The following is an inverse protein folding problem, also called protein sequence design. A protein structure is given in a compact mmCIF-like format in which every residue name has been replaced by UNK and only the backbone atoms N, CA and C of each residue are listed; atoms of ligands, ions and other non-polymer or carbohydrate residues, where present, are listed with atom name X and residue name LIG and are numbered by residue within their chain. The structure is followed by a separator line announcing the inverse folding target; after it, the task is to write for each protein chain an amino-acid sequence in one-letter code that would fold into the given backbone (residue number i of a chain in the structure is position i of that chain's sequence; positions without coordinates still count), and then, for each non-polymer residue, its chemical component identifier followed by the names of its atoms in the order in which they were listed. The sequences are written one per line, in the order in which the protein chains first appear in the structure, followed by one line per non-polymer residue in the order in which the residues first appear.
data_IF_053130731551
#
_entry.id   IF_053130731551
#
_cell.length_a   1.000
_cell.length_b   1.000
_cell.length_c   1.000
_cell.angle_alpha   90.00
_cell.angle_beta   90.00
_cell.angle_gamma   90.00
#
_symmetry.space_group_name_H-M   'P 1'
#
loop_
_entity.id
_entity.type
_entity.pdbx_description
1 polymer ?
#
# COMPACT_ATOMS: atom_id res chain seq x y z
N UNK A 1 -26.41 3.88 27.95
CA UNK A 1 -26.05 5.14 28.85
C UNK A 1 -25.47 6.37 27.37
N UNK A 2 -26.04 7.09 27.25
CA UNK A 2 -25.12 8.06 26.24
C UNK A 2 -24.34 9.25 27.69
N UNK A 3 -23.08 8.55 27.21
CA UNK A 3 -21.91 9.46 27.80
C UNK A 3 -22.29 10.79 27.51
N UNK A 4 -21.78 11.90 27.77
CA UNK A 4 -22.03 13.52 27.87
C UNK A 4 -20.73 13.38 27.04
N UNK A 5 -21.05 14.55 25.62
CA UNK A 5 -19.82 15.09 25.10
C UNK A 5 -18.93 15.47 25.87
N UNK A 6 -18.91 16.13 26.91
CA UNK A 6 -17.37 16.59 27.67
C UNK A 6 -16.72 15.74 27.89
N UNK A 7 -17.52 14.54 28.94
CA UNK A 7 -17.05 13.50 29.43
C UNK A 7 -16.14 12.46 27.78
N UNK A 8 -16.95 12.44 27.07
CA UNK A 8 -16.17 12.16 25.79
C UNK A 8 -14.58 12.59 25.40
N UNK A 9 -14.34 13.82 25.91
CA UNK A 9 -13.18 14.66 25.37
C UNK A 9 -12.35 14.52 26.47
N UNK A 10 -12.97 13.97 27.82
CA UNK A 10 -12.14 14.40 29.10
C UNK A 10 -11.60 12.27 28.83
N UNK A 11 -12.31 11.82 28.33
CA UNK A 11 -11.91 10.21 28.41
C UNK A 11 -10.30 9.93 27.02
N UNK A 12 -10.96 10.74 26.09
CA UNK A 12 -9.88 10.80 25.20
C UNK A 12 -8.55 11.51 25.82
N UNK A 13 -8.62 12.60 26.13
CA UNK A 13 -6.96 13.28 27.02
C UNK A 13 -6.62 11.94 28.17
N UNK A 14 -7.62 11.24 28.49
CA UNK A 14 -6.76 10.92 29.64
C UNK A 14 -6.21 9.60 28.94
N UNK A 15 -6.61 8.87 27.49
CA UNK A 15 -5.96 7.81 26.87
C UNK A 15 -4.87 8.67 26.50
N UNK A 16 -4.69 9.42 26.05
CA UNK A 16 -3.26 10.04 25.64
C UNK A 16 -2.64 10.61 26.44
N UNK A 17 -2.76 10.77 27.35
CA UNK A 17 -1.85 10.87 28.70
C UNK A 17 -1.23 9.72 29.69
N UNK A 18 -1.79 8.64 29.03
CA UNK A 18 -1.10 7.37 30.23
C UNK A 18 0.17 7.25 29.31
N UNK A 19 1.32 6.95 30.83
CA UNK A 19 2.63 7.41 30.36
C UNK A 19 3.02 6.49 28.98
N UNK A 20 2.25 4.87 29.31
CA UNK A 20 2.61 4.42 27.84
C UNK A 20 1.68 4.10 27.07
N UNK A 21 1.10 5.48 26.86
CA UNK A 21 0.16 5.88 25.28
C UNK A 21 1.23 6.18 24.37
N UNK A 22 1.36 4.66 23.21
CA UNK A 22 2.16 4.80 22.00
C UNK A 22 1.85 6.05 21.15
N UNK A 23 3.07 6.08 20.28
CA UNK A 23 3.13 7.94 19.42
C UNK A 23 1.57 7.81 18.77
N UNK A 24 1.50 6.44 18.35
CA UNK A 24 0.27 5.96 17.30
C UNK A 24 -1.14 6.25 18.31
N UNK A 25 -1.54 5.83 19.37
CA UNK A 25 -2.40 6.20 20.16
C UNK A 25 -2.47 7.66 20.69
N UNK A 26 -1.70 8.40 21.04
CA UNK A 26 -1.40 9.87 21.03
C UNK A 26 -2.19 10.85 19.75
N UNK A 27 -1.58 10.54 18.53
CA UNK A 27 -1.79 11.40 17.29
C UNK A 27 -3.80 10.56 17.14
N UNK A 28 -4.26 9.61 17.31
CA UNK A 28 -5.11 8.91 17.18
C UNK A 28 -6.40 9.66 18.03
N UNK A 29 -5.55 9.87 19.42
CA UNK A 29 -6.43 10.59 20.33
C UNK A 29 -6.89 12.32 20.10
N UNK A 30 -5.67 12.78 19.55
CA UNK A 30 -5.78 14.03 19.59
C UNK A 30 -6.32 14.54 17.81
N UNK A 31 -6.35 14.10 16.75
CA UNK A 31 -7.01 14.41 15.91
C UNK A 31 -8.81 13.93 15.89
N UNK A 32 -9.42 12.68 17.18
CA UNK A 32 -10.57 11.96 17.46
C UNK A 32 -11.54 13.55 18.09
N UNK A 33 -10.30 13.87 19.08
CA UNK A 33 -10.67 15.34 20.13
C UNK A 33 -11.03 16.54 19.17
N UNK A 34 -10.22 16.90 17.90
CA UNK A 34 -10.61 17.73 17.08
C UNK A 34 -11.97 17.47 16.19
N UNK A 35 -12.04 16.47 15.66
CA UNK A 35 -12.97 15.61 14.94
C UNK A 35 -14.25 16.23 15.88
N UNK A 36 -14.30 15.51 16.92
CA UNK A 36 -15.38 15.74 17.98
C UNK A 36 -16.04 16.66 18.06
N UNK A 37 -14.97 17.90 18.57
CA UNK A 37 -15.15 19.23 18.76
C UNK A 37 -16.01 19.95 17.45
N UNK A 38 -15.51 19.54 16.17
CA UNK A 38 -15.73 20.03 15.06
C UNK A 38 -17.12 19.62 15.05
N UNK A 39 -17.69 18.29 14.68
CA UNK A 39 -19.13 17.71 15.43
C UNK A 39 -20.05 18.29 15.99
N UNK A 40 -19.57 18.72 17.08
CA UNK A 40 -20.53 19.28 18.42
C UNK A 40 -20.86 20.95 17.60
N UNK A 41 -19.91 22.10 16.73
CA UNK A 41 -20.08 22.96 16.47
C UNK A 41 -21.15 22.92 14.90
N UNK A 42 -21.38 21.74 14.35
CA UNK A 42 -22.36 21.22 14.03
C UNK A 42 -24.02 21.72 13.82
N UNK A 43 -24.15 21.78 15.22
CA UNK A 43 -25.40 22.01 15.87
C UNK A 43 -25.91 23.60 15.92
N UNK A 44 -24.89 24.30 15.58
CA UNK A 44 -24.70 25.83 15.13
C UNK A 44 -24.71 26.47 14.16
N UNK A 45 -25.02 25.34 13.32
CA UNK A 45 -25.11 26.19 11.89
C UNK A 45 -25.48 27.15 11.25
N UNK A 46 -25.45 27.85 10.48
CA UNK A 46 -24.30 28.15 9.28
C UNK A 46 -23.21 28.91 9.70
N UNK A 47 -23.91 29.52 10.88
CA UNK A 47 -22.39 30.62 11.31
C UNK A 47 -21.09 30.25 12.02
N UNK A 48 -20.79 28.62 12.17
CA UNK A 48 -20.22 28.07 12.82
C UNK A 48 -19.29 27.09 11.18
N UNK A 49 -19.59 26.96 10.10
CA UNK A 49 -19.22 26.47 9.16
C UNK A 49 -17.58 26.46 8.79
N UNK A 50 -17.32 28.36 9.29
CA UNK A 50 -15.55 28.37 8.57
C UNK A 50 -14.91 27.37 10.10
N UNK A 51 -15.61 27.44 11.30
CA UNK A 51 -14.99 27.02 12.70
C UNK A 51 -14.97 25.54 12.31
N UNK A 52 -15.32 24.68 11.75
CA UNK A 52 -15.62 23.15 11.87
C UNK A 52 -14.79 23.39 10.21
N UNK A 53 -14.56 23.99 9.50
CA UNK A 53 -13.63 23.76 8.31
C UNK A 53 -12.05 23.21 9.16
N UNK A 54 -12.03 24.65 9.50
CA UNK A 54 -10.82 24.84 10.30
C UNK A 54 -10.36 23.69 11.61
N UNK A 55 -11.08 23.20 12.31
CA UNK A 55 -10.88 21.83 13.34
C UNK A 55 -10.90 21.12 12.25
N UNK A 56 -11.76 20.33 11.05
CA UNK A 56 -11.05 19.24 10.10
C UNK A 56 -9.93 19.52 9.72
N UNK A 57 -9.68 20.87 9.26
CA UNK A 57 -7.87 21.03 8.79
C UNK A 57 -6.95 20.75 9.67
N UNK A 58 -7.17 21.16 10.88
CA UNK A 58 -6.18 21.11 11.82
C UNK A 58 -6.14 19.57 12.40
N UNK A 59 -7.16 18.81 12.53
CA UNK A 59 -7.17 17.48 12.53
C UNK A 59 -6.64 16.29 11.43
N UNK A 60 -6.73 17.09 10.26
CA UNK A 60 -5.69 16.50 9.19
C UNK A 60 -4.49 16.56 9.36
N UNK A 61 -4.17 18.11 9.67
CA UNK A 61 -2.51 18.25 9.91
C UNK A 61 -2.10 17.64 11.29
N UNK A 62 -2.68 17.51 11.77
CA UNK A 62 -2.11 17.11 13.13
C UNK A 62 -0.88 15.83 13.40
N UNK A 63 0.41 16.00 13.59
CA UNK A 63 0.77 14.98 12.64
C UNK A 63 1.60 14.76 11.59
N UNK A 64 1.08 15.20 11.15
CA UNK A 64 1.47 14.75 9.20
C UNK A 64 2.72 15.36 8.91
N UNK A 65 3.30 16.33 9.49
CA UNK A 65 4.92 16.48 9.17
C UNK A 65 5.64 14.57 9.85
N UNK A 66 5.45 14.43 10.94
CA UNK A 66 6.07 13.28 11.43
C UNK A 66 5.50 12.08 10.54
N UNK A 67 4.13 11.89 9.95
CA UNK A 67 4.26 10.84 9.45
C UNK A 67 4.68 11.00 8.37
N UNK A 68 4.59 12.06 7.73
CA UNK A 68 5.68 12.33 6.26
C UNK A 68 6.93 12.07 6.20
N UNK A 69 7.63 12.18 7.52
CA UNK A 69 8.84 11.75 7.93
C UNK A 69 8.78 10.33 8.23
N UNK A 70 7.97 9.79 8.73
CA UNK A 70 8.27 8.05 9.28
C UNK A 70 7.58 7.50 7.68
N UNK A 71 7.23 8.08 7.11
CA UNK A 71 6.65 7.68 6.23
C UNK A 71 8.14 7.55 4.39
N UNK A 72 8.42 8.77 4.66
CA UNK A 72 10.04 8.92 3.99
C UNK A 72 11.03 7.76 4.35
N UNK A 73 10.93 7.35 5.82
CA UNK A 73 11.66 6.56 6.17
C UNK A 73 11.38 4.60 5.98
N UNK A 74 10.42 4.77 5.61
CA UNK A 74 9.79 3.56 5.65
C UNK A 74 10.14 3.39 4.06
N UNK A 75 9.58 4.51 3.63
CA UNK A 75 10.08 3.92 1.75
C UNK A 75 11.71 3.74 1.42
N UNK A 76 12.56 4.79 2.19
CA UNK A 76 13.99 4.04 2.13
C UNK A 76 14.11 3.07 2.87
N UNK A 77 13.59 2.36 3.91
CA UNK A 77 13.74 0.44 3.62
C UNK A 77 13.21 0.25 2.79
N UNK A 78 12.03 0.01 2.48
CA UNK A 78 11.10 -0.79 0.79
C UNK A 78 12.57 -0.31 -0.39
N UNK A 79 12.94 0.67 -0.54
CA UNK A 79 13.83 0.76 -1.61
C UNK A 79 15.22 -0.11 -1.67
N UNK A 80 15.83 -0.08 -0.52
CA UNK A 80 17.03 -1.25 -0.22
C UNK A 80 16.35 -2.37 -0.42
N UNK A 81 15.25 -2.51 0.11
CA UNK A 81 14.67 -4.13 0.06
C UNK A 81 14.52 -4.51 -1.30
N UNK A 82 13.95 -3.81 -2.07
CA UNK A 82 13.42 -3.95 -3.16
C UNK A 82 14.74 -3.99 -4.16
N UNK A 83 15.69 -3.36 -3.73
CA UNK A 83 17.16 -3.06 -5.06
C UNK A 83 17.93 -4.31 -4.48
N UNK A 84 17.86 -4.87 -3.05
CA UNK A 84 18.84 -6.21 -2.91
C UNK A 84 18.39 -7.48 -3.52
N UNK A 85 19.23 -7.78 -4.18
CA UNK A 85 18.92 -9.00 -5.21
C UNK A 85 19.39 -10.29 -4.21
N UNK A 86 20.39 -10.24 -3.94
CA UNK A 86 21.53 -11.44 -3.05
C UNK A 86 21.92 -11.34 -2.46
N UNK A 87 22.47 -9.89 -1.49
CA UNK A 87 22.70 -9.61 -0.48
C UNK A 87 22.35 -10.24 0.64
N UNK A 88 20.92 -10.31 1.33
CA UNK A 88 20.88 -10.89 2.57
C UNK A 88 20.31 -12.38 2.30
N UNK A 89 20.45 -12.97 0.71
CA UNK A 89 20.10 -14.26 0.89
C UNK A 89 21.90 -14.65 0.97
N UNK A 90 22.60 -14.09 0.54
CA UNK A 90 23.91 -14.85 0.77
C UNK A 90 24.74 -14.31 2.14
N UNK A 91 24.41 -13.34 2.69
CA UNK A 91 24.61 -13.30 4.08
C UNK A 91 24.11 -14.22 5.14
N UNK A 92 22.73 -14.88 5.03
CA UNK A 92 21.37 -15.43 6.12
C UNK A 92 21.60 -16.69 6.01
N UNK A 93 21.53 -17.07 4.63
CA UNK A 93 20.82 -18.60 3.72
C UNK A 93 19.38 -18.56 3.69
N UNK A 94 19.15 -18.92 2.84
CA UNK A 94 17.31 -19.03 2.94
C UNK A 94 16.70 -19.37 4.34
N UNK A 95 17.25 -20.31 5.12
CA UNK A 95 16.35 -20.60 6.14
C UNK A 95 16.93 -19.23 7.71
N UNK A 96 17.66 -18.86 6.99
CA UNK A 96 17.93 -17.47 8.31
C UNK A 96 16.94 -16.94 7.69
N UNK A 97 16.67 -16.41 6.78
CA UNK A 97 15.62 -15.08 6.12
C UNK A 97 14.56 -16.02 6.37
N UNK A 98 13.87 -16.85 6.35
CA UNK A 98 12.73 -17.51 6.89
C UNK A 98 12.37 -17.25 7.81
N UNK A 99 13.58 -17.57 8.98
CA UNK A 99 13.42 -17.36 10.41
C UNK A 99 13.46 -15.54 10.96
N UNK A 100 14.04 -15.27 10.15
CA UNK A 100 13.99 -13.92 10.61
C UNK A 100 12.38 -13.36 10.00
N UNK A 101 11.64 -13.51 9.50
CA UNK A 101 10.47 -13.19 8.63
C UNK A 101 9.65 -13.72 9.58
N UNK A 102 10.22 -15.38 10.39
CA UNK A 102 8.61 -15.74 11.01
C UNK A 102 7.56 -16.32 9.98
N UNK A 103 8.45 -17.43 8.89
CA UNK A 103 7.70 -17.77 8.08
C UNK A 103 7.11 -19.36 8.32
N UNK A 104 5.87 -19.73 8.21
CA UNK A 104 5.22 -20.52 7.88
C UNK A 104 6.30 -22.00 7.38
N UNK A 105 6.40 -22.91 7.97
CA UNK A 105 7.54 -23.97 7.73
C UNK A 105 6.60 -24.72 6.06
N UNK A 106 5.28 -24.39 6.31
CA UNK A 106 5.24 -25.33 5.08
C UNK A 106 4.93 -23.96 3.94
N UNK A 107 4.67 -23.25 3.93
CA UNK A 107 5.04 -21.92 2.82
C UNK A 107 6.61 -21.93 2.39
N UNK A 108 7.43 -22.38 3.70
CA UNK A 108 8.86 -22.50 3.19
C UNK A 108 9.27 -23.18 2.21
N UNK A 109 8.91 -24.50 2.66
CA UNK A 109 8.99 -25.59 1.86
C UNK A 109 8.61 -25.57 0.35
N UNK A 110 6.94 -24.49 0.58
CA UNK A 110 6.56 -24.35 -0.57
C UNK A 110 7.62 -23.52 -1.95
N UNK A 111 7.61 -22.90 -0.92
CA UNK A 111 8.49 -21.51 -1.72
C UNK A 111 10.49 -21.49 -2.46
N UNK A 112 10.45 -22.44 -1.39
CA UNK A 112 11.88 -23.54 -1.75
C UNK A 112 11.61 -24.49 -2.98
N UNK A 113 10.27 -24.80 -3.40
CA UNK A 113 10.44 -26.12 -4.43
C UNK A 113 10.02 -25.00 -5.92
N UNK A 114 9.38 -23.53 -5.32
CA UNK A 114 9.28 -22.43 -6.54
C UNK A 114 10.51 -21.83 -6.76
N UNK A 115 11.75 -22.08 -6.07
CA UNK A 115 13.12 -21.59 -6.21
C UNK A 115 13.22 -19.96 -6.18
N UNK A 116 12.30 -19.36 -5.17
CA UNK A 116 12.31 -18.69 -4.55
C UNK A 116 14.07 -17.75 -3.89
N UNK A 117 14.61 -16.87 -4.62
CA UNK A 117 15.64 -17.06 -4.15
C UNK A 117 16.32 -15.57 -3.89
N UNK A 118 15.65 -14.67 -3.13
CA UNK A 118 15.95 -12.98 -2.85
C UNK A 118 14.51 -12.69 -1.57
N UNK A 119 14.71 -11.62 -1.16
CA UNK A 119 14.20 -11.34 -0.29
C UNK A 119 13.02 -10.60 -0.26
N UNK A 120 12.96 -9.66 -1.30
CA UNK A 120 12.05 -9.37 -1.81
C UNK A 120 10.72 -10.25 -2.59
N UNK A 121 11.27 -11.07 -2.92
CA UNK A 121 9.99 -11.76 -3.28
C UNK A 121 9.86 -12.61 -1.96
N UNK A 122 10.24 -13.19 -1.14
CA UNK A 122 9.39 -13.42 -0.04
C UNK A 122 8.92 -12.31 0.80
N UNK A 123 8.88 -11.13 0.68
CA UNK A 123 8.48 -10.26 1.58
C UNK A 123 7.48 -9.83 0.48
N UNK A 124 7.44 -9.23 -0.67
CA UNK A 124 6.49 -8.10 -1.74
C UNK A 124 5.72 -9.51 -2.20
N UNK A 125 5.98 -10.39 -3.20
CA UNK A 125 5.62 -11.31 -4.21
C UNK A 125 5.11 -12.47 -3.02
N UNK A 126 5.48 -12.51 -2.40
CA UNK A 126 4.21 -14.10 -1.58
C UNK A 126 4.00 -13.62 -0.13
N UNK A 127 4.43 -12.62 0.46
CA UNK A 127 3.68 -11.95 1.18
C UNK A 127 4.31 -12.60 2.70
N UNK A 128 5.01 -12.90 2.66
CA UNK A 128 5.42 -14.16 3.72
C UNK A 128 5.78 -13.90 5.31
N UNK A 129 5.91 -12.07 5.42
CA UNK A 129 6.30 -11.88 6.55
C UNK A 129 5.09 -11.96 7.82
N UNK A 130 5.64 -12.59 9.11
CA UNK A 130 4.80 -13.40 10.16
C UNK A 130 4.05 -13.99 9.46
N UNK A 131 4.33 -14.60 8.59
CA UNK A 131 2.77 -16.02 7.98
C UNK A 131 3.22 -16.57 9.10
N UNK A 132 3.87 -17.41 10.03
CA UNK A 132 3.24 -18.48 11.13
C UNK A 132 2.28 -17.48 11.80
N UNK A 133 2.48 -16.71 12.13
CA UNK A 133 1.11 -16.06 13.11
C UNK A 133 0.06 -15.81 12.15
N UNK A 134 -0.39 -15.47 11.24
CA UNK A 134 -1.07 -15.00 9.96
C UNK A 134 -2.03 -16.19 9.48
N UNK A 135 -1.59 -16.87 10.11
CA UNK A 135 -2.04 -18.78 8.91
C UNK A 135 -3.61 -18.39 8.33
N UNK A 136 -3.95 -19.01 6.99
CA UNK A 136 -5.34 -18.36 6.45
C UNK A 136 -5.86 -17.21 6.56
N UNK A 137 -5.04 -15.98 6.69
CA UNK A 137 -5.48 -14.94 6.57
C UNK A 137 -5.41 -14.37 4.61
N UNK A 138 -6.33 -13.86 4.46
CA UNK A 138 -6.07 -13.49 2.58
C UNK A 138 -5.50 -12.91 2.59
N UNK A 139 -4.87 -11.92 2.97
CA UNK A 139 -4.24 -10.46 3.61
C UNK A 139 -2.85 -10.17 4.57
N UNK A 140 -1.65 -10.30 4.39
CA UNK A 140 -1.04 -10.21 5.62
C UNK A 140 -0.82 -9.04 5.69
N UNK A 141 -0.28 -8.17 6.37
CA UNK A 141 -0.02 -6.85 6.45
C UNK A 141 1.22 -6.67 7.49
N UNK A 142 2.29 -7.31 6.45
CA UNK A 142 3.76 -6.97 7.85
C UNK A 142 4.42 -5.47 7.21
N UNK A 143 5.06 -5.27 8.11
CA UNK A 143 5.54 -3.60 8.04
C UNK A 143 7.02 -3.61 6.64
N UNK A 144 7.26 -4.97 6.41
CA UNK A 144 8.22 -4.90 5.25
C UNK A 144 7.67 -5.16 4.47
N UNK A 145 6.72 -6.00 4.22
CA UNK A 145 5.43 -5.88 2.91
C UNK A 145 5.09 -4.03 2.68
N UNK A 146 5.06 -3.40 3.72
CA UNK A 146 3.91 -1.85 3.68
C UNK A 146 5.33 -0.95 3.29
N UNK A 147 6.68 -1.08 3.21
CA UNK A 147 7.61 -0.62 3.20
C UNK A 147 7.83 -0.74 1.27
N UNK A 148 8.21 -1.82 0.88
CA UNK A 148 8.37 -2.40 -0.48
C UNK A 148 7.00 -1.84 -0.86
N UNK A 149 5.76 -1.47 0.00
CA UNK A 149 4.74 -1.59 -1.20
C UNK A 149 4.96 0.26 -1.30
N UNK A 150 5.31 0.87 -0.34
CA UNK A 150 5.05 2.60 -0.53
C UNK A 150 6.06 2.88 -0.87
N UNK A 151 7.39 2.15 -1.00
CA UNK A 151 8.61 2.55 -2.24
C UNK A 151 8.14 2.00 -3.62
N UNK A 152 7.34 0.99 -4.02
CA UNK A 152 6.44 0.64 -5.43
C UNK A 152 6.17 1.37 -5.90
N UNK A 153 5.09 1.97 -4.89
CA UNK A 153 3.87 3.11 -5.11
C UNK A 153 4.42 4.65 -5.40
N UNK A 154 5.93 4.74 -4.88
CA UNK A 154 6.43 6.12 -5.20
C UNK A 154 6.89 6.43 -6.40
N UNK A 155 7.75 5.00 -6.59
CA UNK A 155 8.16 5.11 -8.07
C UNK A 155 7.59 5.12 -8.99
N UNK A 156 6.26 4.27 -9.17
CA UNK A 156 5.13 4.62 -9.92
C UNK A 156 4.32 5.81 -10.28
N UNK A 157 4.70 6.41 -9.16
CA UNK A 157 4.06 8.14 -9.60
C UNK A 157 4.93 9.41 -9.80
N UNK A 158 6.48 8.59 -9.66
CA UNK A 158 7.24 10.23 -9.98
C UNK A 158 8.26 9.77 -10.87
N UNK A 159 7.80 8.14 -11.51
CA UNK A 159 9.01 7.60 -13.15
C UNK A 159 8.72 8.69 -14.09
N UNK A 160 9.66 9.13 -14.68
CA UNK A 160 9.59 9.31 -15.94
C UNK A 160 8.95 9.36 -16.78
N UNK A 161 8.19 9.98 -17.68
CA UNK A 161 7.42 9.22 -19.04
C UNK A 161 8.15 7.95 -19.47
N UNK A 162 7.26 7.37 -19.78
CA UNK A 162 8.21 5.73 -20.60
C UNK A 162 9.33 4.93 -19.64
N UNK A 163 9.28 5.51 -18.84
CA UNK A 163 10.53 4.88 -17.48
C UNK A 163 9.39 3.53 -17.13
N UNK A 164 8.03 3.39 -17.20
CA UNK A 164 7.37 1.97 -16.54
C UNK A 164 7.21 1.75 -17.51
N UNK A 165 6.81 0.12 -17.44
CA UNK A 165 6.78 -1.09 -18.59
C UNK A 165 5.52 -1.01 -19.12
N UNK A 166 5.09 -0.84 -20.56
CA UNK A 166 4.04 -0.68 -21.04
C UNK A 166 2.81 -2.04 -20.81
N UNK A 167 2.24 -2.07 -20.25
CA UNK A 167 1.37 -3.98 -19.93
C UNK A 167 1.09 -4.06 -20.79
N UNK A 168 0.51 -3.41 -21.99
CA UNK A 168 -0.02 -3.83 -22.99
C UNK A 168 1.02 -4.31 -24.27
N UNK A 169 2.52 -3.00 -24.31
CA UNK A 169 3.31 -3.89 -25.22
C UNK A 169 3.22 -5.29 -25.24
N UNK A 170 4.33 -5.80 -26.18
CA UNK A 170 4.93 -6.99 -26.28
C UNK A 170 5.56 -7.88 -24.99
N UNK A 171 5.19 -9.25 -24.52
CA UNK A 171 5.75 -9.13 -23.51
C UNK A 171 4.77 -8.97 -22.18
N UNK A 172 4.33 -7.81 -22.09
CA UNK A 172 3.41 -7.30 -21.05
C UNK A 172 2.14 -8.38 -20.46
N UNK A 173 1.54 -7.96 -19.61
CA UNK A 173 0.57 -8.98 -18.96
C UNK A 173 -0.82 -8.68 -19.71
N UNK A 174 -0.98 -7.92 -20.09
CA UNK A 174 -2.26 -7.34 -21.13
C UNK A 174 -2.00 -6.63 -22.65
N UNK A 175 -1.30 -7.29 -22.77
CA UNK A 175 -0.69 -7.59 -24.18
C UNK A 175 -1.87 -8.29 -25.28
N UNK A 176 -2.48 -7.93 -26.05
CA UNK A 176 -3.47 -8.73 -27.22
C UNK A 176 -4.69 -8.19 -25.83
N UNK A 177 -4.65 -7.50 -24.97
CA UNK A 177 -5.95 -6.88 -24.67
C UNK A 177 -6.43 -5.63 -25.88
N UNK A 178 -7.33 -5.27 -25.72
CA UNK A 178 -7.80 -3.88 -26.43
C UNK A 178 -8.19 -2.61 -25.80
N UNK A 179 -7.49 -1.63 -26.64
CA UNK A 179 -7.22 -0.95 -25.65
C UNK A 179 -8.21 0.41 -26.61
N UNK A 180 -8.81 1.67 -25.54
CA UNK A 180 -9.28 2.37 -25.84
C UNK A 180 -8.28 3.66 -26.25
N UNK A 181 -8.07 4.22 -26.63
CA UNK A 181 -6.98 5.74 -27.31
C UNK A 181 -7.81 6.77 -27.25
N UNK A 182 -7.65 7.81 -26.38
CA UNK A 182 -7.80 9.26 -26.20
C UNK A 182 -7.14 10.17 -26.99
N UNK A 183 -7.29 10.36 -28.07
CA UNK A 183 -6.70 11.23 -29.02
C UNK A 183 -6.94 12.80 -28.39
N UNK A 184 -5.39 13.70 -28.52
CA UNK A 184 -5.56 15.18 -28.16
C UNK A 184 -6.61 15.83 -28.76
N UNK A 185 -7.32 15.61 -29.89
CA UNK A 185 -8.66 16.31 -30.08
C UNK A 185 -9.72 15.76 -29.51
N UNK A 186 -9.62 14.99 -28.47
CA UNK A 186 -10.98 14.38 -27.49
C UNK A 186 -11.59 13.22 -28.36
N UNK A 187 -11.30 12.74 -29.18
CA UNK A 187 -12.03 11.49 -29.90
C UNK A 187 -10.92 10.20 -29.41
N UNK A 188 -12.30 9.42 -28.90
CA UNK A 188 -11.68 7.73 -28.68
C UNK A 188 -11.57 6.80 -30.07
N UNK A 189 -10.53 5.89 -30.28
CA UNK A 189 -10.58 4.98 -30.95
C UNK A 189 -10.07 3.59 -30.20
N UNK A 190 -10.61 2.93 -30.69
CA UNK A 190 -10.46 1.45 -30.20
C UNK A 190 -9.24 0.69 -31.15
N UNK A 191 -7.95 0.30 -30.22
CA UNK A 191 -7.11 -0.42 -30.93
C UNK A 191 -7.63 -2.10 -30.59
N UNK A 192 -7.87 -2.64 -31.30
CA UNK A 192 -7.99 -3.73 -31.14
C UNK A 192 -6.90 -5.11 -31.40
N UNK A 193 -6.50 -5.94 -30.71
CA UNK A 193 -5.02 -6.97 -31.29
C UNK A 193 -5.60 -7.49 -32.33
N UNK A 194 -4.53 -8.00 -33.14
CA UNK A 194 -4.75 -8.97 -34.11
C UNK A 194 -5.36 -10.34 -33.67
N UNK A 195 -6.55 -10.91 -34.57
CA UNK A 195 -7.41 -11.62 -34.15
C UNK A 195 -6.37 -12.85 -34.98
N UNK A 196 -5.81 -13.97 -33.62
CA UNK A 196 -5.04 -15.18 -34.90
C UNK A 196 -6.18 -16.57 -34.20
N UNK A 197 -6.79 -16.80 -36.00
CA UNK A 197 -7.77 -17.66 -36.19
C UNK A 197 -7.32 -19.15 -36.94
N UNK A 198 -7.49 -19.58 -35.80
CA UNK A 198 -6.95 -21.61 -35.98
C UNK A 198 -8.34 -22.06 -36.39
N UNK A 199 -7.77 -22.57 -37.46
CA UNK A 199 -8.70 -23.53 -38.86
C UNK A 199 -7.82 -25.01 -38.98
N UNK A 200 -8.86 -25.71 -39.58
CA UNK A 200 -8.11 -27.23 -40.43
C UNK A 200 -6.49 -26.79 -41.25
N UNK A 201 -6.43 -25.66 -41.70
CA UNK A 201 -5.40 -25.50 -42.40
C UNK A 201 -4.01 -24.68 -41.66
N UNK A 202 -4.41 -24.75 -40.52
CA UNK A 202 -3.67 -23.68 -39.72
C UNK A 202 -3.94 -22.47 -38.59
N UNK A 203 -2.89 -22.18 -38.45
CA UNK A 203 -3.13 -20.15 -37.86
C UNK A 203 -2.65 -19.29 -38.42
N UNK A 204 -3.73 -18.29 -38.77
CA UNK A 204 -3.74 -16.84 -39.43
C UNK A 204 -3.49 -16.05 -38.55
N UNK A 205 -3.10 -14.86 -38.95
CA UNK A 205 -3.70 -13.87 -38.17
C UNK A 205 -4.39 -12.89 -39.43
N UNK A 206 -5.42 -12.42 -38.45
CA UNK A 206 -6.73 -11.25 -38.85
C UNK A 206 -6.76 -10.11 -38.39
N UNK A 207 -5.67 -9.23 -39.54
CA UNK A 207 -5.83 -7.28 -38.57
C UNK A 207 -7.16 -6.63 -38.55
N UNK A 208 -7.47 -6.14 -37.50
CA UNK A 208 -8.74 -5.51 -37.23
C UNK A 208 -8.60 -4.25 -36.87
#
# INVERSE_FOLDING_TARGET
MTTSHPQAILALANIAMKPEATLRTRLIVARRALRRKANQLRQHLPFTKLAIHSLEQQASDYGAEQMEATRQVLMSYGEELLHDRTGYLTALGFDGLCDLLSVNPVEREQVRREGVADLSDLIFIHNLEESASHRGEDFKSGPLFEACFAAMGHFIRTAPEGALPDPFGLGGPLYGAPVQVLHPDGTLTAKRPDLTVHDASGSRVVKR
#
